data_IF_112796040207
#
_entry.id   IF_112796040207
#
_cell.length_a   1.000
_cell.length_b   1.000
_cell.length_c   1.000
_cell.angle_alpha   90.00
_cell.angle_beta   90.00
_cell.angle_gamma   90.00
#
_symmetry.space_group_name_H-M   'P 1'
#
loop_
_entity.id
_entity.type
_entity.pdbx_description
1 polymer ?
#
# COMPACT_ATOMS: atom_id res chain seq x y z
N UNK A 1 5.26 11.04 -24.54
CA UNK A 1 6.68 10.54 -24.34
C UNK A 1 7.47 10.72 -23.18
N UNK A 2 7.57 11.34 -22.53
CA UNK A 2 8.02 11.97 -20.84
C UNK A 2 7.50 11.39 -20.11
N UNK A 3 6.10 11.63 -19.83
CA UNK A 3 5.31 10.88 -18.70
C UNK A 3 5.50 9.42 -18.63
N UNK A 4 5.55 8.57 -19.74
CA UNK A 4 5.43 7.09 -19.75
C UNK A 4 7.06 6.69 -19.20
N UNK A 5 8.26 7.42 -19.61
CA UNK A 5 9.88 7.23 -19.46
C UNK A 5 9.77 7.69 -17.71
N UNK A 6 9.19 8.60 -17.13
CA UNK A 6 8.95 8.89 -15.91
C UNK A 6 8.65 7.73 -14.72
N UNK A 7 7.30 7.25 -15.25
CA UNK A 7 6.63 6.14 -14.56
C UNK A 7 7.44 4.62 -15.21
N UNK A 8 8.01 4.62 -16.39
CA UNK A 8 9.05 3.66 -16.08
C UNK A 8 10.51 3.48 -15.28
N UNK A 9 10.82 4.66 -14.59
CA UNK A 9 11.96 4.43 -14.14
C UNK A 9 11.68 4.70 -12.79
N UNK A 10 10.40 5.39 -12.07
CA UNK A 10 9.99 5.10 -10.87
C UNK A 10 9.18 3.29 -10.39
N UNK A 11 9.06 2.52 -11.52
CA UNK A 11 8.78 1.17 -11.47
C UNK A 11 9.79 0.45 -11.28
N UNK A 12 10.66 0.84 -12.25
CA UNK A 12 12.08 0.35 -11.61
C UNK A 12 12.54 0.66 -10.26
N UNK A 13 12.80 1.90 -10.00
CA UNK A 13 13.02 2.35 -8.31
C UNK A 13 12.34 1.35 -7.76
N UNK A 14 10.95 1.31 -8.23
CA UNK A 14 10.53 0.24 -7.03
C UNK A 14 11.23 -1.27 -7.12
N UNK A 15 10.70 -1.66 -8.27
CA UNK A 15 10.80 -2.81 -7.80
C UNK A 15 12.77 -2.94 -7.52
N UNK A 16 13.48 -2.51 -7.77
CA UNK A 16 15.01 -2.28 -6.79
C UNK A 16 15.39 -2.02 -5.78
N UNK A 17 14.14 -1.80 -5.26
CA UNK A 17 14.13 -1.35 -3.73
C UNK A 17 14.92 -0.17 -3.58
N UNK A 18 14.62 1.02 -4.07
CA UNK A 18 14.71 2.37 -4.38
C UNK A 18 14.10 3.74 -3.91
N UNK A 19 13.58 3.39 -2.74
CA UNK A 19 12.56 4.34 -2.09
C UNK A 19 12.92 5.60 -2.42
N UNK A 20 13.76 6.25 -1.88
CA UNK A 20 14.37 7.79 -2.36
C UNK A 20 14.37 8.04 -3.48
N UNK A 21 14.85 7.33 -4.48
CA UNK A 21 14.95 7.31 -6.15
C UNK A 21 14.06 7.25 -6.44
N UNK A 22 12.56 6.37 -6.33
CA UNK A 22 11.22 6.82 -6.55
C UNK A 22 10.82 7.92 -6.63
N UNK A 23 10.53 7.96 -4.87
CA UNK A 23 10.08 9.60 -4.47
C UNK A 23 11.23 10.41 -5.44
N UNK A 24 11.80 10.45 -5.60
CA UNK A 24 12.52 11.44 -6.17
C UNK A 24 12.25 11.86 -7.82
N UNK A 25 12.45 10.92 -8.19
CA UNK A 25 11.43 11.03 -9.50
C UNK A 25 10.11 11.21 -9.64
N UNK A 26 8.99 10.85 -8.93
CA UNK A 26 8.19 11.35 -8.70
C UNK A 26 7.64 13.02 -8.62
N UNK A 27 8.91 13.54 -7.33
CA UNK A 27 8.77 15.47 -7.13
C UNK A 27 9.52 15.58 -8.41
N UNK A 28 10.50 14.93 -9.11
CA UNK A 28 10.83 15.55 -10.59
C UNK A 28 9.65 16.13 -11.74
N UNK A 29 8.94 14.64 -11.77
CA UNK A 29 7.33 15.62 -12.28
C UNK A 29 6.79 16.26 -12.02
N UNK A 30 6.79 16.64 -10.87
CA UNK A 30 5.90 17.73 -10.40
C UNK A 30 6.57 19.11 -11.31
N UNK A 31 7.86 19.33 -10.69
CA UNK A 31 8.62 20.21 -11.01
C UNK A 31 9.20 20.47 -12.17
N UNK A 32 8.35 19.17 -13.52
CA UNK A 32 8.50 19.72 -14.58
C UNK A 32 7.21 19.79 -15.42
N UNK A 33 6.39 20.52 -14.48
CA UNK A 33 4.77 20.72 -14.86
C UNK A 33 4.09 19.69 -15.33
N UNK A 34 4.98 18.65 -15.31
CA UNK A 34 3.64 17.20 -15.62
C UNK A 34 3.13 16.59 -13.88
N UNK A 35 1.64 16.49 -13.82
CA UNK A 35 0.84 15.69 -12.86
C UNK A 35 1.51 14.27 -12.62
N UNK A 36 1.96 13.84 -11.87
CA UNK A 36 2.05 12.20 -11.94
C UNK A 36 0.83 11.58 -11.52
N UNK A 37 0.39 10.94 -11.92
CA UNK A 37 -0.43 9.84 -11.91
C UNK A 37 -0.62 8.86 -11.43
N UNK A 38 -2.23 8.07 -11.00
CA UNK A 38 -2.25 6.88 -10.15
C UNK A 38 -0.95 5.95 -10.25
N UNK A 39 -0.84 5.19 -11.17
CA UNK A 39 0.49 4.31 -11.68
C UNK A 39 1.97 5.06 -10.92
N UNK A 40 2.08 6.16 -11.14
CA UNK A 40 3.19 6.72 -10.48
C UNK A 40 3.84 6.53 -8.92
N UNK A 41 2.75 7.22 -8.01
CA UNK A 41 1.93 7.27 -6.71
C UNK A 41 2.30 5.91 -6.07
N UNK A 42 1.13 4.72 -6.93
CA UNK A 42 1.41 3.42 -6.45
C UNK A 42 2.41 3.21 -6.26
N UNK A 43 3.49 3.03 -7.49
CA UNK A 43 5.05 2.50 -7.63
C UNK A 43 6.16 3.06 -6.69
N UNK A 44 6.02 4.60 -6.30
CA UNK A 44 6.54 5.36 -4.92
C UNK A 44 6.02 4.71 -4.00
N UNK A 45 4.68 4.43 -3.58
CA UNK A 45 4.24 3.84 -2.55
C UNK A 45 4.32 2.65 -2.04
N UNK A 46 4.55 1.86 -3.25
CA UNK A 46 5.37 0.05 -3.34
C UNK A 46 6.48 -0.18 -2.72
N UNK A 47 7.74 1.00 -3.43
CA UNK A 47 8.88 1.11 -3.08
C UNK A 47 9.12 1.15 -1.31
N UNK A 48 8.83 1.85 -0.78
CA UNK A 48 8.33 2.96 0.34
C UNK A 48 7.86 1.48 1.06
N UNK A 49 6.97 0.49 0.77
CA UNK A 49 6.48 -0.57 1.60
C UNK A 49 7.44 -1.93 1.66
N UNK A 50 7.54 -2.09 0.75
CA UNK A 50 8.68 -3.20 0.41
C UNK A 50 10.09 -3.03 1.73
N UNK A 51 10.81 -1.42 1.53
CA UNK A 51 11.95 -1.10 1.86
C UNK A 51 10.78 -0.77 4.16
N UNK A 52 9.90 -1.21 4.32
CA UNK A 52 9.77 -1.30 5.41
C UNK A 52 9.65 0.08 5.94
N UNK A 53 9.24 1.23 5.27
CA UNK A 53 9.34 2.66 5.63
C UNK A 53 8.12 2.95 5.35
N UNK A 54 6.87 2.45 6.50
CA UNK A 54 5.62 2.36 6.34
C UNK A 54 5.26 4.05 5.98
N UNK A 55 5.47 4.93 7.42
CA UNK A 55 5.25 6.44 7.43
C UNK A 55 5.17 7.19 6.52
N UNK A 56 6.53 6.86 5.43
CA UNK A 56 7.02 7.42 3.99
C UNK A 56 5.57 6.82 3.12
N UNK A 57 5.22 5.36 3.25
CA UNK A 57 3.85 5.08 2.19
C UNK A 57 3.09 5.38 2.67
N UNK A 58 2.75 5.72 3.94
CA UNK A 58 1.09 6.34 4.21
C UNK A 58 0.91 7.87 3.78
N UNK A 59 2.34 8.41 3.72
CA UNK A 59 2.20 10.20 3.38
C UNK A 59 2.06 10.48 2.38
N UNK A 60 2.84 9.33 1.10
CA UNK A 60 2.69 9.43 -0.30
C UNK A 60 1.12 9.06 -0.68
N UNK A 61 0.32 7.78 -0.02
CA UNK A 61 -1.04 7.39 -0.14
C UNK A 61 -1.95 9.04 0.23
N UNK A 62 -1.43 9.37 1.01
CA UNK A 62 -2.77 11.10 1.68
C UNK A 62 -2.36 11.89 0.75
N UNK A 63 -0.95 11.96 0.46
CA UNK A 63 -0.66 13.07 -0.69
C UNK A 63 -1.51 12.76 -2.10
N UNK A 64 -1.54 11.55 -2.44
CA UNK A 64 -2.47 10.62 -3.94
C UNK A 64 -3.82 10.92 -3.03
N UNK A 65 -4.51 11.13 -2.52
CA UNK A 65 -5.49 11.07 -1.99
C UNK A 65 -6.40 12.80 -1.79
N UNK A 66 -5.25 13.42 -1.48
CA UNK A 66 -5.04 14.86 -1.41
C UNK A 66 -5.27 15.76 -2.67
N UNK A 67 -4.51 15.18 -3.78
CA UNK A 67 -5.01 15.58 -4.82
C UNK A 67 -5.86 14.93 -6.01
N UNK A 68 -6.94 14.30 -5.08
CA UNK A 68 -8.04 13.31 -5.96
C UNK A 68 -8.11 13.13 -6.81
N UNK A 69 -6.93 12.12 -6.46
CA UNK A 69 -6.03 10.69 -6.90
C UNK A 69 -6.97 9.65 -6.56
N UNK A 70 -7.82 8.57 -7.44
CA UNK A 70 -8.37 7.60 -6.71
C UNK A 70 -7.10 6.49 -6.14
N UNK A 71 -6.64 6.21 -5.22
CA UNK A 71 -6.04 5.04 -4.48
C UNK A 71 -6.19 3.80 -4.76
N UNK A 72 -5.39 3.08 -5.23
CA UNK A 72 -6.31 1.41 -6.05
C UNK A 72 -6.08 0.82 -5.10
N UNK A 73 -6.59 -0.57 -5.10
CA UNK A 73 -6.55 -1.82 -4.50
C UNK A 73 -4.68 -2.34 -3.62
N UNK A 74 -4.43 -2.19 -5.06
CA UNK A 74 -2.82 -2.25 -4.54
C UNK A 74 -1.98 -1.26 -3.72
N UNK A 75 -1.98 -0.04 -3.88
CA UNK A 75 -1.52 1.19 -2.85
C UNK A 75 -2.32 1.24 -1.61
N UNK A 76 -3.33 0.23 -1.33
CA UNK A 76 -3.74 -0.24 0.20
C UNK A 76 -3.10 -0.94 0.41
N UNK A 77 -3.07 -1.80 -0.10
CA UNK A 77 -2.37 -3.24 0.26
C UNK A 77 -1.11 -3.61 0.52
N UNK A 78 -0.52 -2.74 -0.13
CA UNK A 78 1.03 -2.07 0.04
C UNK A 78 1.27 -1.86 1.30
N UNK A 79 0.33 -0.88 1.94
CA UNK A 79 0.45 -0.08 3.13
C UNK A 79 0.23 -1.13 4.31
N UNK A 80 -0.82 -1.71 4.39
CA UNK A 80 -2.06 -2.69 5.18
C UNK A 80 -0.46 -3.81 5.41
N UNK A 81 0.49 -4.59 4.37
CA UNK A 81 1.27 -5.14 4.32
C UNK A 81 2.78 -5.09 5.00
N UNK A 82 2.87 -3.50 4.74
CA UNK A 82 3.81 -3.41 5.38
C UNK A 82 3.69 -3.22 6.71
N UNK A 83 2.72 -2.57 7.40
CA UNK A 83 2.43 -2.21 8.68
C UNK A 83 2.35 -3.60 9.27
N UNK A 84 1.20 -4.82 8.76
CA UNK A 84 1.57 -6.29 9.45
C UNK A 84 2.93 -6.75 9.45
N UNK A 85 3.74 -6.91 8.40
CA UNK A 85 5.44 -6.84 8.74
C UNK A 85 5.98 -6.05 9.56
N UNK A 86 5.82 -4.91 10.15
CA UNK A 86 6.37 -4.30 11.17
C UNK A 86 5.76 -5.16 12.50
N UNK A 87 4.43 -5.23 12.15
CA UNK A 87 3.57 -5.94 13.61
C UNK A 87 2.99 -5.31 14.31
N UNK A 88 2.67 -3.88 13.63
CA UNK A 88 1.54 -3.00 13.73
C UNK A 88 0.16 -3.18 13.46
N UNK A 89 -0.22 -3.99 13.84
CA UNK A 89 -1.58 -4.66 13.57
C UNK A 89 -2.80 -3.50 13.23
N UNK A 90 -2.78 -2.67 14.14
CA UNK A 90 -3.77 -1.70 14.47
C UNK A 90 -3.57 -0.72 13.66
N UNK A 91 -2.40 -0.35 13.02
CA UNK A 91 -1.95 0.85 11.54
C UNK A 91 -2.89 -0.19 10.62
N UNK A 92 -2.25 -1.74 10.39
CA UNK A 92 -3.08 -2.52 9.39
C UNK A 92 -4.37 -2.05 8.87
N UNK A 93 -4.93 -2.28 10.57
CA UNK A 93 -6.47 -2.63 10.70
C UNK A 93 -7.42 -1.50 9.93
N UNK A 94 -6.49 -0.58 10.62
CA UNK A 94 -7.25 1.11 10.74
C UNK A 94 -7.44 1.24 8.98
N UNK A 95 -6.38 1.33 8.20
CA UNK A 95 -5.73 0.86 6.58
C UNK A 95 -7.03 0.42 5.53
N UNK A 96 -7.38 -0.75 6.63
CA UNK A 96 -8.49 -1.63 6.07
C UNK A 96 -9.81 -1.48 5.77
N UNK A 97 -10.01 -0.34 7.29
CA UNK A 97 -11.28 0.16 7.65
C UNK A 97 -11.38 1.31 6.57
N UNK A 98 -10.15 1.84 6.24
CA UNK A 98 -10.00 3.50 5.27
C UNK A 98 -10.27 2.25 3.73
N UNK A 99 -9.93 1.35 3.46
CA UNK A 99 -10.55 0.66 1.62
C UNK A 99 -10.99 0.20 1.52
N UNK A 100 -12.02 -0.23 2.79
CA UNK A 100 -14.10 -0.46 2.81
C UNK A 100 -14.67 0.67 2.66
N UNK A 101 -13.81 1.87 3.27
CA UNK A 101 -15.08 3.01 3.39
C UNK A 101 -14.70 3.95 1.86
N UNK A 102 -13.82 3.79 1.32
CA UNK A 102 -13.44 3.91 -0.23
C UNK A 102 -14.10 2.90 -1.20
N UNK A 103 -15.14 2.10 -1.00
CA UNK A 103 -15.38 1.04 -1.55
C UNK A 103 -14.36 0.27 -2.30
N UNK A 104 -13.32 -0.12 -1.94
CA UNK A 104 -12.65 -0.62 -2.37
C UNK A 104 -12.77 -2.43 -1.31
N UNK A 105 -12.34 -3.16 -2.38
CA UNK A 105 -12.82 -4.72 -1.88
C UNK A 105 -11.37 -5.34 -1.37
N UNK A 106 -11.36 -5.45 0.22
CA UNK A 106 -10.15 -5.87 0.70
C UNK A 106 -9.70 -7.39 -0.34
N UNK A 107 -8.34 -7.48 -0.68
CA UNK A 107 -7.98 -8.52 -1.29
C UNK A 107 -7.50 -9.61 -0.05
N UNK A 108 -7.14 -11.14 -0.52
CA UNK A 108 -6.64 -11.97 0.27
C UNK A 108 -5.54 -11.96 0.76
N UNK A 109 -4.58 -11.06 0.02
CA UNK A 109 -3.33 -10.66 0.59
C UNK A 109 -3.22 -9.38 1.81
N UNK A 110 -4.20 -8.62 1.58
CA UNK A 110 -4.70 -7.44 2.54
C UNK A 110 -5.14 -8.48 4.20
N UNK A 111 -5.85 -9.35 3.80
CA UNK A 111 -6.38 -10.17 5.27
C UNK A 111 -5.39 -11.02 5.74
N UNK A 112 -4.62 -11.72 5.08
CA UNK A 112 -3.66 -12.82 5.27
C UNK A 112 -2.38 -11.84 6.36
N UNK A 113 -2.23 -10.85 5.27
CA UNK A 113 -1.21 -9.78 6.05
C UNK A 113 -1.43 -9.73 7.44
N UNK A 114 -3.21 -9.19 7.56
CA UNK A 114 -3.09 -8.74 9.31
C UNK A 114 -3.41 -10.07 10.22
N UNK A 115 -4.00 -11.31 9.43
CA UNK A 115 -3.81 -12.64 10.27
C UNK A 115 -2.49 -13.00 10.66
N UNK A 116 -1.56 -12.90 9.52
CA UNK A 116 0.19 -13.24 10.09
C UNK A 116 0.69 -12.19 11.08
N UNK A 117 0.25 -11.49 11.28
CA UNK A 117 0.63 -9.95 11.68
C UNK A 117 0.12 -10.24 13.42
N UNK A 118 -1.44 -10.56 13.56
CA UNK A 118 -1.87 -10.61 14.65
C UNK A 118 -1.34 -12.32 15.51
N UNK A 119 -1.09 -13.19 14.66
CA UNK A 119 -1.14 -14.63 15.29
C UNK A 119 0.54 -14.23 15.76
N UNK A 120 1.65 -13.45 15.11
CA UNK A 120 2.98 -13.06 15.51
C UNK A 120 2.91 -12.45 16.94
N UNK A 121 1.96 -11.69 17.58
CA UNK A 121 1.99 -11.12 18.00
C UNK A 121 1.11 -11.71 19.35
N UNK A 122 0.44 -13.02 19.22
CA UNK A 122 -0.33 -13.96 19.71
C UNK A 122 -1.52 -13.01 20.80
N UNK A 123 -1.90 -12.32 19.70
CA UNK A 123 -3.86 -11.38 19.24
C UNK A 123 -4.28 -12.62 18.72
N UNK A 124 -4.61 -14.11 19.49
CA UNK A 124 -5.39 -15.24 18.42
C UNK A 124 -6.95 -14.74 18.51
N UNK A 125 -7.58 -13.69 18.96
CA UNK A 125 -9.09 -13.85 18.45
C UNK A 125 -8.88 -12.23 17.62
N UNK A 126 -8.30 -11.44 17.17
CA UNK A 126 -7.86 -11.01 16.02
C UNK A 126 -8.07 -11.13 14.88
N UNK A 127 -7.36 -12.44 14.94
CA UNK A 127 -6.60 -13.08 13.82
C UNK A 127 -8.11 -14.16 13.22
N UNK A 128 -8.73 -14.53 14.55
CA UNK A 128 -9.89 -15.27 14.27
C UNK A 128 -10.70 -14.61 13.21
N UNK A 129 -10.76 -13.16 14.05
CA UNK A 129 -11.81 -12.44 13.50
C UNK A 129 -11.38 -12.16 11.56
N UNK A 130 -10.65 -11.96 11.42
CA UNK A 130 -9.79 -11.59 10.03
C UNK A 130 -10.46 -13.17 9.00
N UNK A 131 -9.69 -14.01 9.53
CA UNK A 131 -10.35 -15.59 8.85
C UNK A 131 -11.86 -15.48 8.59
N UNK A 132 -12.30 -15.57 9.64
CA UNK A 132 -13.96 -15.49 9.53
C UNK A 132 -14.23 -14.47 8.35
N UNK A 133 -13.87 -13.28 8.34
CA UNK A 133 -13.91 -12.00 7.47
C UNK A 133 -13.61 -12.51 5.87
N UNK A 134 -12.67 -13.19 5.85
CA UNK A 134 -11.60 -13.76 4.61
C UNK A 134 -12.73 -14.89 3.91
N UNK A 135 -13.33 -16.13 4.91
CA UNK A 135 -13.86 -16.90 4.60
C UNK A 135 -15.39 -16.70 3.78
N UNK A 136 -16.36 -15.34 4.84
CA UNK A 136 -17.46 -14.94 4.62
C UNK A 136 -17.44 -14.14 2.67
N UNK A 137 -16.42 -13.83 2.47
CA UNK A 137 -16.07 -13.37 1.06
C UNK A 137 -15.94 -14.24 -0.01
N UNK A 138 -15.63 -15.48 0.44
CA UNK A 138 -15.13 -16.88 -0.35
C UNK A 138 -14.17 -17.08 -0.87
N UNK A 139 -12.54 -16.12 -0.05
CA UNK A 139 -12.08 -16.03 -0.35
C UNK A 139 -10.67 -17.25 0.42
N UNK A 140 -9.65 -17.96 -0.08
CA UNK A 140 -9.18 -18.98 0.62
C UNK A 140 -7.75 -18.65 0.74
N UNK A 141 -6.85 -19.23 2.41
CA UNK A 141 -5.56 -18.90 2.44
C UNK A 141 -5.24 -20.41 1.33
N UNK A 142 -4.42 -19.38 0.55
CA UNK A 142 -3.38 -20.37 -0.34
C UNK A 142 -2.08 -20.92 0.15
#
# INVERSE_FOLDING_TARGET
>A
VEAAAFGAVIDACAKAGLPEDAERWLRKMETASMAPDAPAYGAAIDAHARCQRVSDAERILDEMRARRLVPNEIAYTAVIDACAKQGDTQRAASWLGQMVAAQLQPSAVSFTALIDGCSRMADTRASDGYSRAMARQGMSKT
#
